data_IF_521368104381
#
_entry.id   IF_521368104381
#
_cell.length_a   1.000
_cell.length_b   1.000
_cell.length_c   1.000
_cell.angle_alpha   90.00
_cell.angle_beta   90.00
_cell.angle_gamma   90.00
#
_symmetry.space_group_name_H-M   'P 1'
#
loop_
_entity.id
_entity.type
_entity.pdbx_description
1 polymer ?
#
# COMPACT_ATOMS: atom_id res chain seq x y z
N UNK A 1 72.27 38.82 86.63
CA UNK A 1 70.20 38.83 86.54
C UNK A 1 70.05 40.39 86.75
N UNK A 2 69.73 40.83 85.45
CA UNK A 2 69.63 42.31 85.11
C UNK A 2 69.53 42.72 83.87
N UNK A 3 69.40 43.56 82.95
CA UNK A 3 67.90 44.29 83.32
C UNK A 3 66.78 44.57 82.03
N UNK A 4 66.27 45.43 81.89
CA UNK A 4 65.40 46.88 81.26
C UNK A 4 65.03 46.27 80.40
N UNK A 5 63.81 46.98 80.15
CA UNK A 5 62.97 47.77 79.02
C UNK A 5 63.28 48.24 77.68
N UNK A 6 62.09 48.08 76.66
CA UNK A 6 61.88 49.43 76.22
C UNK A 6 60.92 48.77 74.85
N UNK A 7 60.19 50.10 74.21
CA UNK A 7 59.17 50.10 73.55
C UNK A 7 59.74 50.20 72.28
N UNK A 8 58.87 50.12 71.23
CA UNK A 8 58.56 50.36 69.63
C UNK A 8 57.21 49.80 69.25
N UNK A 9 56.59 50.58 69.15
CA UNK A 9 55.58 52.25 68.46
C UNK A 9 56.32 51.93 66.88
N UNK A 10 55.63 51.36 65.87
CA UNK A 10 55.63 51.59 64.62
C UNK A 10 54.46 51.05 63.86
N UNK A 11 53.72 51.86 63.00
CA UNK A 11 53.33 51.75 61.70
C UNK A 11 53.26 50.50 61.60
N UNK A 12 51.41 50.08 61.12
CA UNK A 12 50.95 50.13 59.36
C UNK A 12 49.19 50.30 59.46
N UNK A 13 48.91 51.58 59.56
CA UNK A 13 47.35 51.67 59.38
C UNK A 13 47.45 50.87 57.69
N UNK A 14 46.94 50.01 57.54
CA UNK A 14 46.43 49.26 56.55
C UNK A 14 44.93 49.64 56.26
N UNK A 15 44.67 50.43 55.20
CA UNK A 15 43.88 50.98 54.53
C UNK A 15 43.18 49.87 54.58
N UNK A 16 41.22 50.54 55.25
CA UNK A 16 40.44 49.77 54.56
C UNK A 16 39.90 50.11 53.25
N UNK A 17 40.27 49.66 52.36
CA UNK A 17 40.30 50.05 50.89
C UNK A 17 38.74 48.74 50.58
N UNK A 18 37.41 49.38 51.06
CA UNK A 18 36.19 48.60 50.70
C UNK A 18 36.00 49.28 49.32
N UNK A 19 37.05 48.83 48.09
CA UNK A 19 36.47 48.55 46.97
C UNK A 19 35.20 47.81 46.60
N UNK A 20 34.07 49.01 46.13
CA UNK A 20 32.87 48.46 46.40
C UNK A 20 32.78 48.49 45.01
N UNK A 21 32.85 47.32 44.69
CA UNK A 21 32.42 46.89 43.37
C UNK A 21 31.26 47.05 42.77
N UNK A 22 30.70 48.18 42.25
CA UNK A 22 29.34 48.85 41.72
C UNK A 22 28.76 47.68 40.75
N UNK A 23 28.13 46.79 41.41
CA UNK A 23 27.24 46.12 40.47
C UNK A 23 26.53 47.13 40.24
N UNK A 24 26.45 47.89 38.56
CA UNK A 24 25.81 48.65 37.88
C UNK A 24 24.63 47.28 37.83
N UNK A 25 23.55 47.70 38.48
CA UNK A 25 22.16 46.59 38.13
C UNK A 25 21.55 47.27 36.68
N UNK A 26 21.84 46.57 36.17
CA UNK A 26 20.96 47.23 34.54
C UNK A 26 19.61 47.45 34.46
N UNK A 27 18.91 48.48 34.21
CA UNK A 27 17.58 48.60 34.06
C UNK A 27 16.57 47.37 33.70
N UNK A 28 15.73 47.46 34.28
CA UNK A 28 14.60 46.07 33.56
C UNK A 28 13.95 46.90 32.73
N UNK A 29 14.31 46.01 31.29
CA UNK A 29 14.38 45.94 30.04
C UNK A 29 12.72 46.04 29.76
N UNK A 30 12.00 46.84 29.93
CA UNK A 30 10.66 46.98 29.80
C UNK A 30 10.43 46.00 28.64
N UNK A 31 9.63 44.49 28.41
CA UNK A 31 9.08 44.04 28.17
C UNK A 31 8.13 44.42 26.88
N UNK A 32 8.41 44.82 25.74
CA UNK A 32 7.44 45.32 24.48
C UNK A 32 6.14 43.85 24.44
N UNK A 33 5.31 44.39 24.75
CA UNK A 33 4.52 43.52 24.46
C UNK A 33 4.05 43.63 23.02
N UNK A 34 3.14 42.38 22.59
CA UNK A 34 2.45 41.92 21.16
C UNK A 34 1.89 43.16 20.74
N UNK A 35 1.63 43.76 19.77
CA UNK A 35 0.56 44.43 18.80
C UNK A 35 -0.28 43.34 18.71
N UNK A 36 -1.66 44.00 18.62
CA UNK A 36 -2.99 43.45 17.93
C UNK A 36 -2.85 42.85 16.51
N UNK A 37 -2.19 43.62 15.95
CA UNK A 37 -1.92 43.05 14.62
C UNK A 37 -0.76 41.79 14.26
N UNK A 38 0.13 42.15 15.27
CA UNK A 38 1.04 40.86 15.58
C UNK A 38 0.42 39.63 16.19
N UNK A 39 -0.29 39.94 16.89
CA UNK A 39 -1.62 38.73 17.35
C UNK A 39 -1.89 38.15 15.89
N UNK A 40 -2.67 39.38 15.28
CA UNK A 40 -3.70 38.53 14.26
C UNK A 40 -2.81 37.93 13.17
N UNK A 41 -1.44 38.07 12.88
CA UNK A 41 -0.60 37.58 11.77
C UNK A 41 -0.38 36.12 12.58
N UNK A 42 0.24 36.34 13.81
CA UNK A 42 0.30 34.91 14.43
C UNK A 42 -0.61 34.07 14.41
N UNK A 43 -1.36 34.55 14.37
CA UNK A 43 -3.15 33.45 14.55
C UNK A 43 -3.15 32.65 13.62
N UNK A 44 -3.21 33.97 11.89
CA UNK A 44 -3.42 33.31 10.81
C UNK A 44 -1.96 32.36 10.39
N UNK A 45 -0.80 32.56 10.93
CA UNK A 45 -0.05 31.88 9.85
C UNK A 45 0.26 30.12 11.39
N UNK A 46 -0.63 30.57 12.56
CA UNK A 46 -0.39 29.33 13.43
C UNK A 46 -2.03 28.76 12.71
N UNK A 47 -2.74 29.11 12.48
CA UNK A 47 -4.25 28.40 12.18
C UNK A 47 -4.28 27.83 10.71
N UNK A 48 -3.33 28.72 9.81
CA UNK A 48 -3.31 28.09 8.37
C UNK A 48 -2.31 26.60 8.50
N UNK A 49 -1.15 26.40 9.31
CA UNK A 49 0.01 25.73 9.24
C UNK A 49 -0.91 24.39 9.73
N UNK A 50 -1.63 24.67 11.07
CA UNK A 50 -2.44 23.46 11.41
C UNK A 50 -3.63 22.73 10.52
N UNK A 51 -3.62 23.49 9.96
CA UNK A 51 -4.79 23.14 8.78
C UNK A 51 -3.96 22.28 7.60
N UNK A 52 -2.96 22.81 7.32
CA UNK A 52 -1.86 22.32 6.33
C UNK A 52 -2.03 20.27 6.82
N UNK A 53 -1.23 21.24 8.35
CA UNK A 53 -1.06 19.71 8.45
C UNK A 53 -2.04 18.32 9.04
N UNK A 54 -2.86 18.47 8.62
CA UNK A 54 -4.88 18.31 9.33
C UNK A 54 -5.11 17.54 7.57
N UNK A 55 -5.09 18.51 6.54
CA UNK A 55 -4.97 17.89 5.04
C UNK A 55 -4.01 17.02 4.57
N UNK A 56 -3.07 17.27 4.96
CA UNK A 56 -1.69 15.81 4.80
C UNK A 56 -2.00 14.64 5.51
N UNK A 57 -2.48 14.46 6.77
CA UNK A 57 -2.62 13.69 7.62
C UNK A 57 -3.72 12.93 6.96
N UNK A 58 -4.81 13.37 6.55
CA UNK A 58 -5.96 12.91 5.48
C UNK A 58 -5.42 12.04 4.56
N UNK A 59 -4.67 13.08 3.80
CA UNK A 59 -4.04 12.40 2.22
C UNK A 59 -3.29 11.34 2.78
N UNK A 60 -2.64 10.98 3.45
CA UNK A 60 -1.70 9.85 4.38
C UNK A 60 -2.65 8.79 4.56
N UNK A 61 -3.54 9.18 5.03
CA UNK A 61 -4.40 7.89 5.27
C UNK A 61 -5.49 7.38 4.59
N UNK A 62 -5.58 8.14 3.26
CA UNK A 62 -6.19 7.22 1.81
C UNK A 62 -5.33 6.96 1.25
N UNK A 63 -4.11 7.19 1.21
CA UNK A 63 -2.89 7.05 0.20
C UNK A 63 -2.30 5.30 0.67
N UNK A 64 -2.33 5.43 2.27
CA UNK A 64 -1.84 4.00 2.78
C UNK A 64 -3.01 3.21 2.66
N UNK A 65 -4.26 3.45 2.93
CA UNK A 65 -5.23 2.32 2.74
C UNK A 65 -5.70 1.93 0.88
N UNK A 66 -4.81 2.97 0.15
CA UNK A 66 -5.33 2.58 -1.01
C UNK A 66 -3.86 1.52 -1.22
N UNK A 67 -2.65 1.82 -0.62
CA UNK A 67 -1.17 1.20 -1.05
C UNK A 67 -1.75 -0.37 -0.48
N UNK A 68 -2.29 -0.70 0.98
CA UNK A 68 -2.54 -1.58 1.33
C UNK A 68 -3.54 -2.65 0.52
N UNK A 69 -4.33 -1.88 0.16
CA UNK A 69 -5.71 -2.84 -0.82
C UNK A 69 -4.60 -2.89 -2.07
N UNK A 70 -3.67 -2.35 -2.52
CA UNK A 70 -3.58 -2.43 -4.25
C UNK A 70 -2.51 -3.67 -3.77
N UNK A 71 -1.65 -3.93 -2.33
CA UNK A 71 -0.62 -4.83 -2.57
C UNK A 71 -1.48 -6.32 -2.30
N UNK A 72 -2.66 -6.35 -1.37
CA UNK A 72 -3.40 -7.28 -1.60
C UNK A 72 -4.18 -7.98 -2.58
N UNK A 73 -4.55 -7.06 -3.34
CA UNK A 73 -4.61 -6.79 -4.56
C UNK A 73 -3.44 -7.85 -5.94
N UNK A 74 -2.76 -7.27 -5.52
CA UNK A 74 -1.14 -8.01 -6.50
C UNK A 74 -0.83 -9.12 -6.00
N UNK A 75 -1.00 -9.69 -5.01
CA UNK A 75 -0.66 -10.97 -3.94
C UNK A 75 -1.98 -11.84 -4.60
N UNK A 76 -3.36 -11.52 -4.45
CA UNK A 76 -4.51 -12.34 -4.83
C UNK A 76 -4.35 -12.84 -6.28
N UNK A 77 -3.78 -11.68 -7.22
CA UNK A 77 -3.64 -11.61 -8.83
C UNK A 77 -2.80 -12.58 -9.04
N UNK A 78 -1.63 -12.43 -8.06
CA UNK A 78 -0.67 -13.30 -8.83
C UNK A 78 -0.73 -15.45 -8.28
N UNK A 79 -1.69 -15.07 -7.14
CA UNK A 79 -1.48 -16.33 -6.43
C UNK A 79 -2.31 -17.03 -7.81
N UNK A 80 -3.47 -16.28 -8.23
CA UNK A 80 -4.22 -17.21 -9.38
C UNK A 80 -3.13 -17.63 -10.64
N UNK A 81 -2.19 -16.52 -11.08
CA UNK A 81 -1.57 -16.94 -12.17
C UNK A 81 -0.40 -17.46 -11.35
N UNK A 82 0.28 -18.21 -10.45
CA UNK A 82 1.05 -19.33 -9.77
C UNK A 82 0.60 -20.42 -10.22
N UNK A 83 -0.90 -20.58 -9.91
CA UNK A 83 -1.53 -21.95 -9.76
C UNK A 83 -1.88 -22.32 -11.22
N UNK A 84 -1.87 -21.39 -12.27
CA UNK A 84 -1.82 -22.00 -13.80
C UNK A 84 -0.68 -22.20 -14.87
N UNK A 85 0.22 -21.21 -14.23
CA UNK A 85 1.96 -20.97 -14.98
C UNK A 85 2.10 -22.16 -15.17
N UNK A 86 1.92 -23.37 -14.82
CA UNK A 86 2.27 -24.76 -15.08
C UNK A 86 1.47 -26.02 -15.44
N UNK A 87 0.10 -25.29 -16.07
CA UNK A 87 -1.03 -25.87 -17.04
C UNK A 87 -0.64 -25.83 -17.83
N UNK A 88 -0.98 -27.35 -18.66
CA UNK A 88 -1.43 -27.14 -20.46
C UNK A 88 -2.28 -26.56 -20.83
N UNK A 89 -2.26 -26.05 -21.32
CA UNK A 89 -3.08 -24.95 -22.30
C UNK A 89 -4.45 -25.68 -22.65
N UNK A 90 -4.63 -27.14 -23.12
CA UNK A 90 -5.71 -27.82 -23.35
C UNK A 90 -4.97 -29.83 -22.67
N UNK A 91 -6.36 -30.23 -22.15
CA UNK A 91 -6.20 -31.65 -21.73
C UNK A 91 -5.46 -32.16 -22.50
N UNK A 92 -4.50 -32.93 -22.36
CA UNK A 92 -3.66 -33.73 -23.67
C UNK A 92 -4.30 -34.81 -23.80
N UNK A 93 -5.81 -35.39 -22.53
CA UNK A 93 -6.08 -36.91 -22.94
C UNK A 93 -7.35 -36.26 -24.39
N UNK A 94 -8.24 -35.46 -24.27
CA UNK A 94 -9.40 -34.81 -24.91
C UNK A 94 -9.24 -33.77 -26.17
N UNK A 95 -7.93 -33.15 -25.69
CA UNK A 95 -7.34 -31.93 -26.74
C UNK A 95 -8.29 -30.93 -27.01
N UNK A 96 -8.82 -30.30 -28.24
CA UNK A 96 -9.54 -29.41 -28.34
C UNK A 96 -11.18 -29.89 -28.69
N UNK A 97 -11.22 -30.88 -28.23
CA UNK A 97 -12.68 -31.60 -28.40
C UNK A 97 -13.51 -31.40 -27.51
N UNK A 98 -13.03 -31.10 -26.08
CA UNK A 98 -13.81 -30.47 -24.93
C UNK A 98 -12.86 -29.13 -24.56
N UNK A 99 -13.77 -28.02 -24.53
CA UNK A 99 -13.17 -26.99 -24.31
C UNK A 99 -14.19 -26.13 -22.95
N UNK A 100 -13.37 -25.98 -22.04
CA UNK A 100 -13.59 -25.72 -20.38
C UNK A 100 -14.13 -27.05 -19.70
N UNK A 101 -14.43 -26.80 -18.32
CA UNK A 101 -14.28 -27.90 -17.37
C UNK A 101 -15.14 -29.20 -18.09
N UNK A 102 -14.38 -30.27 -17.97
CA UNK A 102 -15.20 -31.59 -18.46
C UNK A 102 -16.04 -32.03 -17.37
N UNK A 103 -16.61 -33.41 -17.61
CA UNK A 103 -18.16 -33.86 -16.84
C UNK A 103 -17.59 -34.07 -15.39
N UNK A 104 -16.14 -34.39 -15.29
CA UNK A 104 -15.02 -34.60 -14.00
C UNK A 104 -14.80 -33.79 -13.29
N UNK A 105 -15.11 -32.61 -13.53
CA UNK A 105 -14.05 -31.45 -13.24
C UNK A 105 -15.11 -30.17 -12.46
N UNK A 106 -16.12 -30.72 -11.64
CA UNK A 106 -16.66 -30.23 -10.66
C UNK A 106 -16.11 -28.98 -9.90
N UNK A 107 -14.76 -28.85 -9.70
CA UNK A 107 -14.65 -27.69 -8.90
C UNK A 107 -13.02 -27.81 -9.42
N UNK A 108 -12.37 -26.46 -8.80
CA UNK A 108 -10.84 -26.02 -9.51
C UNK A 108 -9.91 -26.78 -8.56
N UNK A 109 -10.08 -27.62 -7.70
CA UNK A 109 -9.17 -28.87 -7.35
C UNK A 109 -8.99 -29.88 -8.84
N UNK A 110 -10.14 -30.26 -9.24
CA UNK A 110 -10.05 -31.24 -10.60
C UNK A 110 -9.46 -30.45 -11.60
N UNK A 111 -9.45 -29.23 -12.35
CA UNK A 111 -9.19 -28.62 -12.93
C UNK A 111 -7.11 -28.93 -13.19
N UNK A 112 -7.48 -29.33 -14.51
CA UNK A 112 -5.54 -29.51 -15.08
C UNK A 112 -5.35 -29.06 -15.88
N UNK A 113 -6.27 -28.09 -16.78
CA UNK A 113 -5.37 -27.32 -17.95
C UNK A 113 -5.69 -25.59 -17.79
N UNK A 114 -5.96 -24.86 -18.34
CA UNK A 114 -5.86 -23.79 -18.81
C UNK A 114 -7.69 -23.58 -18.52
N UNK A 115 -7.89 -24.07 -20.13
CA UNK A 115 -9.34 -23.67 -20.00
C UNK A 115 -10.07 -24.02 -19.23
N UNK A 116 -10.22 -24.53 -18.71
CA UNK A 116 -11.04 -25.00 -17.51
C UNK A 116 -11.22 -23.58 -16.63
N UNK A 117 -10.61 -23.09 -16.67
CA UNK A 117 -10.51 -21.70 -16.08
C UNK A 117 -11.40 -20.37 -16.94
N UNK A 118 -12.30 -20.87 -17.92
CA UNK A 118 -12.78 -20.54 -18.81
C UNK A 118 -14.26 -20.50 -18.13
N UNK A 119 -14.57 -21.60 -17.55
CA UNK A 119 -16.12 -21.75 -16.92
C UNK A 119 -17.10 -21.84 -18.05
N UNK A 120 -17.82 -21.94 -17.69
CA UNK A 120 -18.86 -22.02 -19.03
C UNK A 120 -18.77 -21.33 -20.04
N UNK A 121 -18.85 -22.54 -21.72
CA UNK A 121 -18.34 -21.62 -22.85
C UNK A 121 -19.58 -21.74 -23.56
N UNK A 122 -19.77 -20.35 -24.15
CA UNK A 122 -21.12 -20.35 -24.92
C UNK A 122 -20.48 -20.11 -26.15
N UNK A 123 -20.99 -20.04 -27.11
CA UNK A 123 -20.55 -19.47 -28.51
C UNK A 123 -19.11 -19.90 -28.79
N UNK A 124 -18.36 -20.36 -28.14
CA UNK A 124 -16.95 -20.56 -27.89
C UNK A 124 -15.91 -19.77 -26.92
N UNK A 125 -16.93 -18.89 -26.28
CA UNK A 125 -15.93 -18.00 -24.93
C UNK A 125 -16.51 -18.11 -23.98
N UNK A 126 -15.15 -19.03 -22.85
CA UNK A 126 -15.25 -18.55 -21.39
C UNK A 126 -16.34 -17.75 -21.15
N UNK A 127 -17.33 -17.73 -19.94
CA UNK A 127 -17.31 -17.00 -19.35
C UNK A 127 -17.17 -16.44 -18.22
N UNK A 128 -16.00 -17.34 -17.83
CA UNK A 128 -14.78 -17.06 -16.58
C UNK A 128 -15.19 -17.35 -15.46
N UNK A 129 -14.58 -17.79 -14.27
CA UNK A 129 -14.50 -17.95 -12.99
C UNK A 129 -14.84 -17.34 -12.17
N UNK A 130 -15.58 -16.80 -11.20
CA UNK A 130 -15.28 -16.00 -10.02
C UNK A 130 -14.99 -16.70 -8.84
N UNK A 131 -14.16 -16.45 -7.64
CA UNK A 131 -13.65 -16.76 -6.43
C UNK A 131 -14.00 -15.74 -5.44
N UNK A 132 -15.01 -15.80 -4.32
CA UNK A 132 -15.22 -15.38 -3.36
C UNK A 132 -15.89 -16.05 -2.40
N UNK A 133 -15.00 -16.36 -1.37
CA UNK A 133 -14.41 -16.14 -0.83
C UNK A 133 -12.54 -16.31 -1.51
N UNK A 134 -11.62 -15.27 -2.43
CA UNK A 134 -10.51 -15.55 -2.92
C UNK A 134 -9.92 -16.88 -2.88
N UNK A 135 -9.13 -17.47 -4.06
CA UNK A 135 -8.28 -18.62 -3.60
C UNK A 135 -6.61 -18.46 -3.48
N UNK A 136 -5.67 -19.25 -2.71
CA UNK A 136 -4.90 -19.48 -3.25
C UNK A 136 -4.10 -20.13 -4.46
N UNK A 137 -2.55 -20.45 -4.57
CA UNK A 137 -1.86 -21.10 -5.65
C UNK A 137 -2.60 -22.77 -5.75
N UNK A 138 -2.75 -22.68 -4.10
CA UNK A 138 -2.72 -24.38 -3.71
C UNK A 138 -4.51 -24.57 -4.00
N UNK A 139 -5.25 -23.81 -4.37
CA UNK A 139 -6.76 -24.36 -4.67
C UNK A 139 -7.45 -23.99 -3.72
N UNK A 140 -6.99 -23.53 -2.21
CA UNK A 140 -7.71 -23.47 -1.06
C UNK A 140 -8.20 -21.88 -0.94
N UNK A 141 -9.33 -21.89 -0.83
CA UNK A 141 -10.02 -20.64 0.05
C UNK A 141 -9.17 -20.15 0.90
N UNK A 142 -9.08 -18.64 0.64
CA UNK A 142 -8.29 -17.74 1.77
C UNK A 142 -9.50 -16.78 2.62
N UNK A 143 -9.29 -17.66 3.96
CA UNK A 143 -10.79 -16.88 5.05
C UNK A 143 -10.55 -15.42 5.23
N UNK A 144 -11.02 -14.48 5.63
CA UNK A 144 -10.81 -13.15 6.40
C UNK A 144 -10.68 -12.67 5.28
N UNK A 145 -10.70 -12.51 4.09
CA UNK A 145 -11.09 -11.41 3.19
C UNK A 145 -12.24 -10.62 2.62
N UNK A 146 -13.38 -10.22 3.16
CA UNK A 146 -14.52 -10.14 3.00
C UNK A 146 -14.49 -8.84 1.88
N UNK A 147 -15.28 -9.32 0.94
CA UNK A 147 -15.28 -8.14 0.21
C UNK A 147 -14.19 -8.31 -1.16
N UNK A 148 -13.64 -8.96 -0.75
CA UNK A 148 -12.50 -9.19 -1.97
C UNK A 148 -13.25 -10.25 -3.06
N UNK A 149 -12.83 -10.39 -4.06
CA UNK A 149 -12.86 -11.55 -5.33
C UNK A 149 -11.49 -11.48 -6.32
N UNK A 150 -11.54 -12.35 -6.89
CA UNK A 150 -11.00 -12.82 -7.92
C UNK A 150 -12.00 -13.00 -9.43
N UNK A 151 -11.40 -12.73 -10.37
CA UNK A 151 -11.99 -13.56 -11.70
C UNK A 151 -11.08 -13.12 -12.32
N UNK A 152 -11.45 -14.67 -13.01
CA UNK A 152 -10.01 -15.11 -13.97
C UNK A 152 -10.80 -15.27 -15.56
N UNK A 153 -10.76 -14.83 -16.48
CA UNK A 153 -10.91 -15.25 -17.97
C UNK A 153 -10.01 -15.61 -18.39
N UNK A 154 -10.36 -16.73 -19.11
CA UNK A 154 -9.47 -17.35 -20.26
C UNK A 154 -10.01 -17.12 -21.74
N UNK A 155 -9.09 -16.57 -22.64
CA UNK A 155 -9.83 -16.19 -23.89
C UNK A 155 -8.67 -16.14 -24.84
N UNK A 156 -8.77 -17.37 -25.98
CA UNK A 156 -7.97 -17.66 -27.51
C UNK A 156 -7.88 -16.35 -28.03
N UNK A 157 -6.07 -16.36 -28.53
CA UNK A 157 -5.86 -15.31 -29.22
C UNK A 157 -5.15 -15.65 -30.25
N UNK A 158 -4.94 -14.90 -31.51
CA UNK A 158 -4.07 -14.70 -32.68
C UNK A 158 -2.64 -14.44 -32.44
N UNK A 159 -1.63 -15.27 -32.65
CA UNK A 159 -0.65 -14.51 -32.61
C UNK A 159 -0.02 -13.27 -33.27
N UNK A 160 -0.53 -13.15 -34.18
CA UNK A 160 -0.10 -11.85 -34.84
C UNK A 160 -1.15 -10.53 -33.94
N UNK A 161 -1.83 -10.75 -33.15
CA UNK A 161 -2.35 -9.68 -32.42
C UNK A 161 -2.65 -9.91 -31.45
N UNK A 162 -1.83 -9.97 -30.19
CA UNK A 162 -1.67 -10.45 -28.83
C UNK A 162 -2.43 -9.22 -28.03
N UNK A 163 -1.96 -8.39 -28.71
CA UNK A 163 -2.75 -6.87 -27.73
C UNK A 163 -4.50 -6.78 -28.37
N UNK A 164 -4.72 -6.76 -28.79
CA UNK A 164 -6.61 -7.59 -29.37
C UNK A 164 -7.08 -7.44 -28.27
N UNK A 165 -8.26 -6.80 -28.51
CA UNK A 165 -9.87 -7.36 -27.17
C UNK A 165 -10.13 -7.88 -28.45
N UNK A 166 -10.30 -8.55 -29.65
CA UNK A 166 -10.80 -9.79 -30.20
C UNK A 166 -9.85 -11.02 -29.91
N UNK A 167 -11.09 -11.69 -29.78
CA UNK A 167 -10.98 -13.02 -29.11
C UNK A 167 -11.51 -13.86 -30.18
N UNK A 168 -10.84 -15.15 -30.11
CA UNK A 168 -11.68 -16.43 -30.63
C UNK A 168 -12.40 -17.45 -30.38
N UNK A 169 -12.76 -18.15 -30.75
CA UNK A 169 -13.05 -19.48 -29.68
C UNK A 169 -12.43 -20.17 -29.30
N UNK A 170 -12.31 -20.36 -28.23
CA UNK A 170 -11.31 -21.46 -27.50
C UNK A 170 -11.26 -22.20 -27.76
N UNK A 171 -9.96 -23.15 -27.77
CA UNK A 171 -8.87 -24.09 -28.74
C UNK A 171 -9.12 -24.26 -30.36
N UNK A 172 -9.06 -22.73 -30.79
CA UNK A 172 -9.11 -22.73 -32.06
C UNK A 172 -7.73 -21.66 -32.53
N UNK A 173 -6.86 -21.62 -30.94
CA UNK A 173 -5.44 -20.69 -31.36
C UNK A 173 -4.73 -21.40 -30.44
N UNK A 174 -3.58 -21.20 -31.43
CA UNK A 174 -1.93 -21.71 -30.13
C UNK A 174 -1.73 -21.38 -29.27
N UNK A 175 -2.40 -19.93 -28.64
CA UNK A 175 -2.33 -19.43 -27.88
C UNK A 175 -3.37 -18.58 -26.89
N UNK A 176 -2.98 -18.39 -26.31
CA UNK A 176 -4.49 -18.41 -24.89
C UNK A 176 -3.87 -17.03 -24.40
N UNK A 177 -4.93 -15.99 -23.87
CA UNK A 177 -4.74 -14.89 -22.43
C UNK A 177 -5.91 -15.69 -21.47
N UNK A 178 -4.82 -15.16 -20.06
CA UNK A 178 -5.57 -14.88 -19.13
C UNK A 178 -5.36 -14.07 -18.56
N UNK A 179 -6.96 -13.43 -18.06
CA UNK A 179 -6.90 -12.45 -17.59
C UNK A 179 -7.51 -12.26 -15.79
N UNK A 180 -6.45 -12.27 -15.35
CA UNK A 180 -7.00 -11.72 -13.87
C UNK A 180 -7.45 -10.51 -13.15
N UNK A 181 -8.67 -10.38 -12.99
CA UNK A 181 -9.36 -9.15 -12.74
C UNK A 181 -9.81 -9.30 -10.59
N UNK A 182 -8.90 -8.53 -9.62
CA UNK A 182 -9.03 -8.45 -8.65
C UNK A 182 -10.39 -7.37 -8.21
N UNK A 183 -11.00 -7.37 -7.99
CA UNK A 183 -12.00 -6.46 -7.22
C UNK A 183 -11.81 -6.09 -5.56
N UNK A 184 -12.38 -5.13 -5.05
CA UNK A 184 -12.65 -4.57 -3.46
C UNK A 184 -14.18 -4.07 -3.86
N UNK A 185 -14.99 -4.72 -2.28
CA UNK A 185 -15.99 -4.14 -2.26
C UNK A 185 -16.02 -3.57 -0.48
N UNK A 186 -15.62 -2.51 -0.42
CA UNK A 186 -15.91 -2.37 1.24
C UNK A 186 -16.88 -1.88 1.80
N UNK A 187 -17.30 -2.79 2.66
CA UNK A 187 -18.20 -2.41 3.63
C UNK A 187 -19.29 -1.33 3.71
N UNK A 188 -20.80 -1.61 2.96
CA UNK A 188 -22.15 -0.73 2.45
C UNK A 188 -21.52 0.10 1.26
N UNK A 189 -20.47 -0.47 0.22
CA UNK A 189 -20.66 0.23 -1.06
C UNK A 189 -21.67 -0.57 -2.08
N UNK A 190 -22.26 -0.03 -2.66
CA UNK A 190 -23.00 -0.50 -3.54
C UNK A 190 -22.60 -1.24 -4.75
N UNK A 191 -20.80 -1.09 -5.03
CA UNK A 191 -20.36 -1.50 -6.24
C UNK A 191 -19.25 -2.11 -5.58
N UNK A 192 -18.09 -3.33 -6.27
CA UNK A 192 -16.94 -3.52 -6.17
C UNK A 192 -15.94 -2.38 -7.09
N UNK A 193 -14.90 -2.07 -6.41
CA UNK A 193 -14.15 -1.28 -7.48
C UNK A 193 -12.95 -2.17 -7.89
N UNK A 194 -12.47 -2.19 -9.02
CA UNK A 194 -11.23 -3.30 -9.49
C UNK A 194 -9.64 -2.11 -8.80
N UNK A 195 -9.18 -2.98 -8.36
CA UNK A 195 -8.33 -2.92 -7.39
C UNK A 195 -6.76 -3.31 -8.48
N UNK A 196 -6.50 -4.49 -9.09
CA UNK A 196 -5.77 -4.59 -9.52
C UNK A 196 -6.22 -5.48 -11.67
N UNK A 197 -5.60 -5.50 -12.30
CA UNK A 197 -6.12 -6.46 -13.53
C UNK A 197 -4.33 -6.74 -13.84
N UNK A 198 -4.21 -8.32 -13.89
CA UNK A 198 -3.27 -8.99 -14.40
C UNK A 198 -3.08 -9.70 -15.36
N UNK A 199 -2.42 -9.30 -16.55
CA UNK A 199 -2.71 -10.33 -17.76
C UNK A 199 -1.26 -11.05 -18.09
N UNK A 200 -1.45 -12.55 -18.63
CA UNK A 200 -0.48 -13.31 -19.15
C UNK A 200 -0.66 -13.94 -20.79
N UNK A 201 0.35 -14.47 -20.86
CA UNK A 201 -0.08 -15.10 -22.59
C UNK A 201 0.37 -16.32 -22.37
N UNK A 202 -0.11 -17.78 -22.28
CA UNK A 202 0.29 -18.72 -22.84
C UNK A 202 0.52 -19.21 -24.10
N UNK A 203 1.08 -20.22 -25.00
CA UNK A 203 1.47 -20.33 -26.36
C UNK A 203 1.90 -22.19 -25.42
N UNK A 204 1.88 -22.83 -26.82
CA UNK A 204 2.08 -24.00 -26.91
C UNK A 204 3.81 -24.10 -27.28
N UNK A 205 4.64 -24.86 -26.70
CA UNK A 205 5.73 -25.18 -26.76
C UNK A 205 6.44 -25.46 -28.41
#
# INVERSE_FOLDING_TARGET
MAPVNQTVSGMTQVLNRQQAIGIRRQPPRRSAGFTLIEAALATVIVGTGVLAIVSAQQAYHKKNDWAQRSSTGFFLANELREMTLTLPMHDPLTADTTVGPEANEDNVRAFDDLDDFAGVVSAGKGAGLAFNPPINALRQQIDGLPGWQQTIVVDSILADNISSTFVQPLGTTDLMRATVTVTYQPPGAQQATTINRLVWVVGED
#
